data_IF_850163664577
#
_entry.id   IF_850163664577
#
_cell.length_a   1.000
_cell.length_b   1.000
_cell.length_c   1.000
_cell.angle_alpha   90.00
_cell.angle_beta   90.00
_cell.angle_gamma   90.00
#
_symmetry.space_group_name_H-M   'P 1'
#
loop_
_entity.id
_entity.type
_entity.pdbx_description
1 polymer ?
#
# COMPACT_ATOMS: atom_id res chain seq x y z
N UNK A 1 11.12 -21.50 27.90
CA UNK A 1 10.39 -20.16 27.95
C UNK A 1 9.18 -20.38 26.54
N UNK A 2 7.64 -19.66 27.30
CA UNK A 2 6.59 -20.10 26.25
C UNK A 2 6.77 -19.74 24.57
N UNK A 3 6.79 -20.41 24.17
CA UNK A 3 6.29 -20.17 22.74
C UNK A 3 4.76 -19.75 22.86
N UNK A 4 4.25 -18.52 22.65
CA UNK A 4 3.40 -17.88 22.60
C UNK A 4 2.58 -18.26 20.93
N UNK A 5 2.17 -19.81 21.00
CA UNK A 5 0.89 -19.72 19.98
C UNK A 5 -0.44 -20.31 21.00
N UNK A 6 -1.03 -18.94 20.98
CA UNK A 6 -2.22 -19.25 21.25
C UNK A 6 -3.22 -19.56 20.41
N UNK A 7 -3.78 -20.99 20.79
CA UNK A 7 -4.98 -21.18 20.34
C UNK A 7 -6.39 -20.84 20.97
N UNK A 8 -7.49 -20.51 20.13
CA UNK A 8 -8.61 -20.50 20.44
C UNK A 8 -9.15 -19.16 21.50
N UNK A 9 -9.99 -18.90 20.65
CA UNK A 9 -11.62 -18.82 20.55
C UNK A 9 -12.29 -17.98 19.93
N UNK A 10 -13.40 -18.24 18.64
CA UNK A 10 -14.20 -17.76 17.88
C UNK A 10 -13.73 -16.85 16.94
N UNK A 11 -13.60 -17.25 15.68
CA UNK A 11 -13.34 -16.27 14.57
C UNK A 11 -12.40 -15.42 14.75
N UNK A 12 -10.98 -15.69 14.47
CA UNK A 12 -9.93 -14.24 13.91
C UNK A 12 -10.45 -12.95 13.55
N UNK A 13 -11.04 -12.27 13.90
CA UNK A 13 -10.59 -10.97 12.69
C UNK A 13 -9.73 -11.72 11.06
N UNK A 14 -10.65 -11.99 10.05
CA UNK A 14 -9.90 -12.40 8.90
C UNK A 14 -8.68 -11.32 8.60
N UNK A 15 -7.24 -12.01 8.40
CA UNK A 15 -6.22 -11.27 8.22
C UNK A 15 -6.73 -9.65 7.37
N UNK A 16 -7.40 -9.62 6.50
CA UNK A 16 -7.39 -8.70 5.50
C UNK A 16 -8.37 -7.73 6.24
N UNK A 17 -9.22 -8.50 7.11
CA UNK A 17 -9.67 -6.52 7.94
C UNK A 17 -8.57 -5.76 8.90
N UNK A 18 -7.74 -6.70 9.40
CA UNK A 18 -6.67 -5.69 10.29
C UNK A 18 -5.75 -5.29 9.22
N UNK A 19 -5.87 -5.80 8.18
CA UNK A 19 -4.19 -5.11 7.49
C UNK A 19 -4.76 -3.89 6.60
N UNK A 20 -6.36 -4.05 5.59
CA UNK A 20 -7.39 -3.21 5.77
C UNK A 20 -7.31 -1.71 6.22
N UNK A 21 -7.44 -2.03 7.55
CA UNK A 21 -7.49 -0.96 8.57
C UNK A 21 -6.50 -0.48 8.99
N UNK A 22 -5.29 -1.25 9.22
CA UNK A 22 -3.84 -0.73 9.35
C UNK A 22 -3.39 0.57 8.25
N UNK A 23 -2.93 0.12 7.11
CA UNK A 23 -3.37 0.43 5.63
C UNK A 23 -4.27 1.81 5.11
N UNK A 24 -5.59 1.82 5.69
CA UNK A 24 -6.47 2.92 5.46
C UNK A 24 -5.94 4.29 6.93
N UNK A 25 -5.72 3.53 8.21
CA UNK A 25 -4.82 4.24 8.68
C UNK A 25 -3.76 4.89 8.94
N UNK A 26 -3.09 4.25 7.94
CA UNK A 26 -1.72 4.94 7.68
C UNK A 26 -1.84 6.24 6.54
N UNK A 27 -2.95 6.14 5.41
CA UNK A 27 -3.68 6.53 4.76
C UNK A 27 -3.73 7.97 5.29
N UNK A 28 -5.14 7.68 6.10
CA UNK A 28 -5.60 8.96 7.08
C UNK A 28 -4.46 9.56 8.22
N UNK A 29 -3.17 9.27 9.08
CA UNK A 29 -2.21 9.99 9.43
C UNK A 29 -1.58 10.20 8.55
N UNK A 30 -1.18 9.82 7.54
CA UNK A 30 -0.34 10.47 6.65
C UNK A 30 -0.43 11.68 5.88
N UNK A 31 -1.81 11.58 5.54
CA UNK A 31 -2.55 13.04 4.72
C UNK A 31 -2.64 14.10 5.74
N UNK A 32 -3.16 13.58 7.50
CA UNK A 32 -3.06 14.52 8.69
C UNK A 32 -1.94 15.45 8.69
N UNK A 33 -0.89 14.49 8.56
CA UNK A 33 0.60 14.92 8.62
C UNK A 33 0.73 15.56 7.80
N UNK A 34 0.89 15.53 6.41
CA UNK A 34 0.99 16.45 5.18
C UNK A 34 0.12 18.13 5.68
N UNK A 35 -1.17 17.93 5.82
CA UNK A 35 -1.67 19.22 5.82
C UNK A 35 -1.13 20.16 6.84
N UNK A 36 -0.86 19.61 7.90
CA UNK A 36 -0.63 19.91 9.50
C UNK A 36 0.74 20.58 8.81
N UNK A 37 1.72 20.10 8.19
CA UNK A 37 3.30 20.58 7.75
C UNK A 37 2.81 22.04 6.79
N UNK A 38 1.85 21.49 5.54
CA UNK A 38 1.31 22.97 4.84
C UNK A 38 0.57 24.01 5.27
N UNK A 39 -0.62 23.82 5.92
CA UNK A 39 -1.63 24.31 6.64
C UNK A 39 -2.76 24.45 5.49
N UNK A 40 -2.55 23.71 3.70
CA UNK A 40 -3.62 23.66 3.04
C UNK A 40 -4.34 22.04 3.22
N UNK A 41 -5.65 22.06 2.76
CA UNK A 41 -6.46 20.52 2.98
C UNK A 41 -6.53 20.00 1.63
N UNK A 42 -6.09 18.72 1.60
CA UNK A 42 -6.38 17.76 0.40
C UNK A 42 -7.45 17.72 -0.20
N UNK A 43 -7.65 17.84 -1.72
CA UNK A 43 -8.95 17.59 -2.31
C UNK A 43 -8.91 16.00 -2.30
N UNK A 44 -10.43 15.52 -2.07
CA UNK A 44 -10.47 13.69 -1.78
C UNK A 44 -11.58 13.49 -3.34
N UNK A 45 -11.01 12.64 -4.03
CA UNK A 45 -11.74 12.32 -4.89
C UNK A 45 -12.01 10.90 -4.83
N UNK A 46 -13.12 10.25 -5.05
CA UNK A 46 -12.98 8.71 -4.97
C UNK A 46 -13.87 7.81 -6.65
N UNK A 47 -12.81 6.87 -6.68
CA UNK A 47 -13.38 6.37 -8.11
C UNK A 47 -14.26 4.56 -8.14
N UNK A 48 -14.21 4.38 -9.06
CA UNK A 48 -14.97 3.31 -9.60
C UNK A 48 -14.44 2.83 -10.91
N UNK A 49 -15.38 1.47 -11.58
CA UNK A 49 -14.71 0.91 -12.72
C UNK A 49 -16.08 0.95 -13.61
N UNK A 50 -15.85 1.45 -14.66
CA UNK A 50 -16.98 1.44 -15.62
C UNK A 50 -17.04 0.00 -16.18
N UNK A 51 -17.65 -0.11 -17.14
CA UNK A 51 -17.87 -1.74 -17.86
C UNK A 51 -16.90 -2.60 -18.40
N UNK A 52 -16.00 -1.70 -18.57
CA UNK A 52 -14.82 -1.80 -19.53
C UNK A 52 -13.83 -1.86 -18.12
N UNK A 53 -13.66 -1.92 -17.02
CA UNK A 53 -12.91 -2.05 -16.02
C UNK A 53 -12.15 -0.67 -15.83
N UNK A 54 -12.36 0.40 -16.89
CA UNK A 54 -11.35 1.57 -16.25
C UNK A 54 -12.07 2.52 -15.16
N UNK A 55 -10.95 2.94 -14.42
CA UNK A 55 -11.24 3.48 -13.63
C UNK A 55 -11.57 4.87 -13.71
N UNK A 56 -12.94 5.46 -13.24
CA UNK A 56 -13.76 7.13 -13.60
C UNK A 56 -14.28 7.14 -12.26
N UNK A 57 -14.19 8.63 -12.08
CA UNK A 57 -14.84 9.28 -10.75
C UNK A 57 -16.09 8.75 -10.82
N UNK A 58 -16.28 8.65 -9.24
CA UNK A 58 -17.43 7.91 -8.73
C UNK A 58 -17.17 6.85 -7.43
N UNK A 59 -18.94 6.91 -6.89
CA UNK A 59 -18.93 6.71 -5.59
C UNK A 59 -18.42 5.19 -5.45
N UNK A 60 -17.43 4.65 -4.29
CA UNK A 60 -17.06 3.74 -3.70
C UNK A 60 -18.49 2.56 -3.48
N UNK A 61 -18.08 1.19 -3.64
CA UNK A 61 -18.69 -0.12 -3.47
C UNK A 61 -18.00 -0.72 -2.05
N UNK A 62 -19.22 -1.96 -1.85
CA UNK A 62 -18.46 -2.65 -0.59
C UNK A 62 -17.25 -3.56 -1.13
N UNK A 63 -17.38 -3.30 -2.85
CA UNK A 63 -16.59 -4.53 -2.92
C UNK A 63 -15.19 -3.78 -3.87
N UNK A 64 -15.40 -2.71 -3.91
CA UNK A 64 -14.12 -0.86 -4.44
C UNK A 64 -14.22 -0.43 -3.74
N UNK A 65 -13.41 -0.29 -2.90
CA UNK A 65 -12.85 1.23 -2.79
C UNK A 65 -11.81 1.92 -3.27
N UNK A 66 -11.38 3.71 -3.50
CA UNK A 66 -10.64 3.92 -3.66
C UNK A 66 -10.73 5.56 -3.52
N UNK A 67 -9.95 5.84 -3.59
CA UNK A 67 -10.21 7.45 -2.78
C UNK A 67 -8.46 7.81 -3.07
N UNK A 68 -8.39 8.73 -3.78
CA UNK A 68 -7.65 9.64 -4.16
C UNK A 68 -7.46 10.65 -3.17
N UNK A 69 -5.99 11.66 -2.76
CA UNK A 69 -5.86 12.64 -2.18
C UNK A 69 -4.86 13.19 -2.73
N UNK A 70 -5.14 14.53 -3.43
CA UNK A 70 -4.64 15.53 -3.66
C UNK A 70 -4.22 16.56 -3.45
N UNK A 71 -2.84 17.55 -3.25
CA UNK A 71 -2.74 18.70 -2.78
C UNK A 71 -1.52 19.44 -3.88
N UNK A 72 -2.37 20.20 -4.64
CA UNK A 72 -0.98 20.76 -5.60
C UNK A 72 -1.03 22.34 -5.26
N UNK A 73 0.44 23.19 -5.63
CA UNK A 73 0.40 23.93 -6.08
C UNK A 73 0.39 25.05 -4.72
N UNK A 74 0.66 24.00 -3.51
CA UNK A 74 0.44 24.83 -2.12
C UNK A 74 1.66 25.30 -1.28
N UNK A 75 1.80 25.66 0.00
CA UNK A 75 2.37 26.04 0.60
C UNK A 75 4.04 25.40 1.01
N UNK A 76 3.80 24.63 0.83
CA UNK A 76 5.32 23.65 1.27
C UNK A 76 5.38 23.22 -0.35
N UNK A 77 4.34 22.15 -0.44
CA UNK A 77 4.53 21.23 -1.44
C UNK A 77 3.57 21.54 -3.13
N UNK A 78 4.90 21.49 -3.93
CA UNK A 78 4.60 21.74 -5.16
C UNK A 78 3.32 20.55 -5.65
N UNK A 79 3.73 19.10 -5.30
CA UNK A 79 2.40 18.36 -5.64
C UNK A 79 2.41 17.15 -4.72
N UNK A 80 1.46 16.75 -4.55
CA UNK A 80 1.01 15.41 -3.26
C UNK A 80 -0.19 14.60 -3.77
N UNK A 81 0.49 13.52 -4.68
CA UNK A 81 -0.65 12.52 -4.33
C UNK A 81 -0.73 11.01 -3.42
N UNK A 82 -1.76 11.09 -2.56
CA UNK A 82 -2.16 10.37 -1.71
C UNK A 82 -2.76 9.38 -1.98
N UNK A 83 -3.11 7.74 -2.25
CA UNK A 83 -3.84 6.96 -2.82
C UNK A 83 -4.02 5.95 -1.53
N UNK A 84 -5.78 5.64 -1.25
CA UNK A 84 -5.92 3.96 -0.19
C UNK A 84 -6.94 3.33 -1.51
N UNK A 85 -6.85 1.92 -1.52
CA UNK A 85 -7.18 1.14 -2.14
C UNK A 85 -7.77 0.19 -1.68
N UNK A 86 -8.87 -0.54 -1.59
CA UNK A 86 -9.25 -2.09 -1.37
C UNK A 86 -10.36 -2.19 -2.20
N UNK A 87 -9.65 -3.57 -3.08
CA UNK A 87 -11.06 -4.09 -4.03
C UNK A 87 -10.76 -5.58 -3.49
N UNK A 88 -12.43 -5.98 -3.67
CA UNK A 88 -12.69 -7.29 -3.76
C UNK A 88 -13.17 -7.54 -5.24
N UNK A 89 -12.56 -9.22 -5.37
CA UNK A 89 -13.25 -9.35 -7.29
C UNK A 89 -13.07 -11.28 -6.99
N UNK A 90 -13.30 -11.40 -8.07
CA UNK A 90 -12.62 -12.88 -9.27
C UNK A 90 -11.92 -12.80 -10.15
N UNK A 91 -11.21 -13.72 -9.79
CA UNK A 91 -10.19 -13.71 -10.80
C UNK A 91 -10.81 -14.99 -11.63
N UNK A 92 -11.08 -14.66 -13.04
CA UNK A 92 -11.17 -15.76 -13.78
C UNK A 92 -10.59 -16.91 -14.19
N UNK A 93 -11.01 -17.92 -14.93
CA UNK A 93 -10.26 -19.03 -14.90
C UNK A 93 -9.45 -18.80 -15.73
N UNK A 94 -7.88 -19.51 -15.55
CA UNK A 94 -6.41 -19.17 -16.68
C UNK A 94 -6.17 -18.27 -16.85
N UNK A 95 -6.84 -16.70 -16.16
CA UNK A 95 -5.91 -15.35 -16.36
C UNK A 95 -5.04 -15.46 -14.87
N UNK A 96 -3.75 -14.85 -15.88
CA UNK A 96 -2.64 -14.27 -14.78
C UNK A 96 -3.02 -12.66 -14.13
N UNK A 97 -1.98 -12.67 -12.99
CA UNK A 97 -2.69 -11.22 -12.17
C UNK A 97 -1.93 -10.33 -12.72
N UNK A 98 -0.97 -10.57 -13.57
CA UNK A 98 -0.98 -9.18 -14.78
C UNK A 98 -2.03 -8.78 -15.53
N UNK A 99 -2.70 -9.68 -16.24
CA UNK A 99 -3.71 -9.64 -16.88
C UNK A 99 -5.36 -9.14 -16.11
N UNK A 100 -5.77 -9.55 -14.72
CA UNK A 100 -6.12 -8.82 -13.89
C UNK A 100 -6.54 -7.40 -13.56
N UNK A 101 -5.04 -6.62 -13.55
CA UNK A 101 -5.06 -5.09 -13.28
C UNK A 101 -4.78 -5.08 -11.77
N UNK A 102 -4.49 -6.03 -10.91
CA UNK A 102 -4.43 -6.68 -9.96
C UNK A 102 -2.46 -6.42 -9.50
N UNK A 103 -2.24 -5.77 -8.80
CA UNK A 103 -0.84 -5.52 -8.22
C UNK A 103 -0.34 -6.16 -7.83
N UNK A 104 0.05 -7.60 -8.66
CA UNK A 104 1.04 -8.44 -9.01
C UNK A 104 2.49 -8.69 -9.31
N UNK A 105 3.34 -9.63 -8.31
CA UNK A 105 4.38 -9.89 -8.60
C UNK A 105 5.00 -10.96 -8.12
N UNK A 106 5.41 -11.82 -9.38
CA UNK A 106 5.81 -13.30 -9.73
C UNK A 106 5.03 -14.32 -9.49
N UNK A 107 5.52 -14.83 -8.31
CA UNK A 107 4.83 -16.24 -8.46
C UNK A 107 3.24 -16.34 -8.20
N UNK A 108 2.59 -15.34 -7.92
CA UNK A 108 1.23 -14.98 -8.31
C UNK A 108 0.27 -15.70 -9.23
N UNK A 109 1.54 -15.19 -10.53
CA UNK A 109 1.19 -15.79 -11.74
C UNK A 109 0.93 -17.00 -12.20
N UNK A 110 1.68 -17.80 -11.71
CA UNK A 110 2.07 -19.08 -11.79
C UNK A 110 0.97 -20.35 -11.16
N UNK A 111 -0.24 -19.47 -10.54
CA UNK A 111 -1.37 -20.17 -9.83
C UNK A 111 -2.65 -20.73 -10.91
N UNK A 112 -2.30 -21.74 -11.48
CA UNK A 112 -3.91 -21.86 -12.15
C UNK A 112 -4.70 -22.56 -11.38
N UNK A 113 -5.74 -21.61 -11.96
CA UNK A 113 -6.87 -21.88 -10.89
C UNK A 113 -7.71 -22.35 -12.59
N UNK A 114 -8.44 -23.38 -12.39
CA UNK A 114 -9.42 -24.14 -12.94
C UNK A 114 -10.97 -23.81 -12.83
N UNK A 115 -11.09 -22.72 -11.92
CA UNK A 115 -11.93 -21.98 -11.36
C UNK A 115 -11.77 -20.60 -11.08
N UNK A 116 -13.02 -19.73 -10.99
CA UNK A 116 -13.40 -18.36 -10.95
C UNK A 116 -12.45 -18.74 -8.97
N UNK A 117 -11.53 -17.59 -8.65
CA UNK A 117 -11.18 -17.47 -7.81
C UNK A 117 -11.38 -16.14 -7.04
N UNK A 118 -12.28 -16.22 -5.77
CA UNK A 118 -12.44 -15.15 -5.30
C UNK A 118 -10.89 -14.18 -4.74
N UNK A 119 -10.20 -13.11 -4.69
CA UNK A 119 -9.07 -12.28 -4.32
C UNK A 119 -9.68 -11.14 -3.93
N UNK A 120 -8.78 -10.73 -2.91
CA UNK A 120 -8.84 -9.27 -2.09
C UNK A 120 -7.06 -8.28 -2.19
N UNK A 121 -7.24 -7.71 -2.58
CA UNK A 121 -6.28 -6.01 -2.23
C UNK A 121 -6.39 -5.35 -1.79
N UNK A 122 -5.43 -4.94 -0.83
CA UNK A 122 -5.43 -3.64 -0.39
C UNK A 122 -4.08 -2.81 -0.13
N UNK A 123 -4.06 -1.67 -0.72
CA UNK A 123 -2.49 -0.95 -0.69
C UNK A 123 -2.62 0.73 -0.20
N UNK A 124 -2.28 1.27 0.18
CA UNK A 124 -1.77 2.72 -0.07
C UNK A 124 -0.51 3.20 -0.65
N UNK A 125 -0.48 4.48 -1.23
CA UNK A 125 1.07 4.92 -1.83
C UNK A 125 0.89 6.13 -1.48
N UNK A 126 2.00 6.51 -2.02
CA UNK A 126 2.06 8.83 -2.04
C UNK A 126 3.07 8.93 -2.57
N UNK A 127 3.14 9.77 -3.38
CA UNK A 127 4.45 10.74 -4.32
C UNK A 127 4.58 12.41 -3.58
N UNK A 128 5.33 12.43 -2.99
CA UNK A 128 5.45 13.78 -2.53
C UNK A 128 6.18 14.73 -3.31
N UNK A 129 6.14 15.60 -3.87
CA UNK A 129 6.96 16.47 -4.53
C UNK A 129 7.34 18.21 -3.71
N UNK A 130 8.14 18.05 -3.00
CA UNK A 130 8.47 19.77 -2.22
C UNK A 130 8.67 20.88 -3.35
N UNK A 131 8.06 21.89 -3.10
CA UNK A 131 8.14 23.03 -4.01
C UNK A 131 9.77 23.07 -3.55
N UNK A 132 10.34 22.70 -2.27
CA UNK A 132 11.94 23.82 -2.18
C UNK A 132 12.73 22.20 -3.15
N UNK A 133 14.21 22.58 -3.83
CA UNK A 133 14.95 21.45 -3.77
C UNK A 133 15.49 20.79 -3.01
N UNK A 134 15.65 21.73 -1.77
CA UNK A 134 16.91 21.13 -0.44
C UNK A 134 15.89 20.03 -0.10
N UNK A 135 14.54 19.94 -0.11
CA UNK A 135 13.58 18.77 0.63
C UNK A 135 13.82 17.90 -0.56
N UNK A 136 13.85 16.62 -0.66
CA UNK A 136 13.90 15.82 -1.11
C UNK A 136 12.30 14.88 -1.76
N UNK A 137 12.26 14.55 -2.94
CA UNK A 137 10.64 13.93 -3.36
C UNK A 137 11.17 12.05 -2.63
N UNK A 138 9.81 11.92 -2.40
CA UNK A 138 9.72 11.00 -1.54
C UNK A 138 8.89 9.71 -2.38
N UNK A 139 8.53 8.94 -2.40
CA UNK A 139 7.36 7.81 -2.79
C UNK A 139 7.60 6.65 -2.02
N UNK A 140 6.38 6.26 -1.40
CA UNK A 140 6.24 4.72 -0.57
C UNK A 140 4.89 4.35 -0.89
N UNK A 141 5.03 2.81 -1.26
CA UNK A 141 4.14 1.78 -1.35
C UNK A 141 3.73 0.58 -0.66
N UNK A 142 2.98 0.56 0.09
CA UNK A 142 2.68 -0.59 0.94
C UNK A 142 1.42 -1.15 0.86
N UNK A 143 1.02 -2.51 0.19
CA UNK A 143 0.01 -2.98 -0.15
C UNK A 143 -0.05 -4.44 0.17
N UNK A 144 -1.09 -5.37 0.34
CA UNK A 144 -1.67 -6.73 0.79
C UNK A 144 -2.30 -7.14 -0.37
N UNK A 145 -2.50 -8.65 -0.61
CA UNK A 145 -2.61 -9.56 -1.63
C UNK A 145 -3.18 -10.42 -0.77
N UNK A 146 -4.18 -11.11 -1.04
CA UNK A 146 -5.05 -12.32 -0.79
C UNK A 146 -5.92 -13.01 -2.07
N UNK A 147 -5.39 -14.72 -2.30
CA UNK A 147 -6.76 -15.40 -2.63
C UNK A 147 -7.14 -16.05 -1.94
N UNK A 148 -8.34 -16.21 -2.58
CA UNK A 148 -9.62 -16.91 -1.89
C UNK A 148 -10.33 -15.62 -0.94
N UNK A 149 -11.25 -16.42 -0.26
CA UNK A 149 -11.87 -15.94 0.84
C UNK A 149 -11.53 -15.12 2.26
N UNK A 150 -10.68 -16.11 2.03
CA UNK A 150 -9.81 -16.16 3.56
C UNK A 150 -10.72 -17.29 4.95
N UNK A 151 -11.49 -18.07 4.46
CA UNK A 151 -11.95 -18.68 5.13
C UNK A 151 -11.38 -20.21 5.27
N UNK A 152 -10.24 -20.65 4.20
CA UNK A 152 -9.04 -21.50 4.55
C UNK A 152 -7.74 -21.07 4.12
N UNK A 153 -6.61 -21.82 4.59
CA UNK A 153 -5.63 -21.57 4.01
C UNK A 153 -5.17 -20.86 2.29
N UNK A 154 -4.86 -19.98 2.03
CA UNK A 154 -4.24 -19.45 0.78
C UNK A 154 -3.39 -18.93 0.56
N UNK A 155 -2.81 -18.67 -0.33
CA UNK A 155 -1.72 -17.55 -1.39
C UNK A 155 -2.02 -16.05 -0.60
N UNK A 156 -1.23 -15.68 -0.07
CA UNK A 156 -1.08 -14.03 0.25
C UNK A 156 0.19 -13.32 -0.02
N UNK A 157 0.60 -12.52 -0.42
CA UNK A 157 1.63 -11.79 0.64
C UNK A 157 1.33 -10.29 0.40
N UNK A 158 2.71 -10.00 1.19
CA UNK A 158 2.80 -8.08 1.40
C UNK A 158 3.72 -7.96 0.07
N UNK A 159 3.64 -6.76 -0.37
CA UNK A 159 4.50 -5.58 -1.21
C UNK A 159 5.17 -4.26 -0.61
N UNK A 160 6.07 -3.51 -1.24
CA UNK A 160 5.98 -2.33 -0.35
C UNK A 160 7.43 -1.99 -0.31
N UNK A 161 7.34 -1.02 -0.30
CA UNK A 161 8.96 0.10 0.65
C UNK A 161 8.58 1.60 -0.18
N UNK A 162 9.99 2.24 0.56
CA UNK A 162 9.65 3.33 0.37
C UNK A 162 11.32 4.07 0.01
N UNK A 163 11.25 4.96 -0.95
CA UNK A 163 12.47 5.71 -1.72
C UNK A 163 12.85 6.87 -1.72
N UNK A 164 13.81 7.86 -0.83
CA UNK A 164 13.76 8.73 -1.47
C UNK A 164 15.05 9.62 -2.53
N UNK A 165 14.55 10.13 -3.35
CA UNK A 165 14.88 11.14 -4.34
C UNK A 165 15.50 12.64 -4.58
N UNK A 166 16.49 13.06 -3.82
CA UNK A 166 16.89 14.03 -3.04
C UNK A 166 17.66 14.81 -4.58
N UNK A 167 17.15 15.96 -4.92
CA UNK A 167 17.69 16.71 -5.78
C UNK A 167 19.57 17.54 -5.20
N UNK A 168 19.67 17.66 -4.43
CA UNK A 168 20.57 18.35 -3.53
C UNK A 168 21.10 17.06 -2.32
N UNK A 169 21.91 16.61 -2.25
CA UNK A 169 22.18 15.33 -0.80
C UNK A 169 22.56 15.82 0.21
N UNK A 170 21.77 15.64 1.50
CA UNK A 170 22.11 15.73 2.78
C UNK A 170 22.04 14.71 2.94
N UNK A 171 23.43 14.01 3.60
CA UNK A 171 24.09 13.12 4.11
C UNK A 171 23.15 12.62 5.42
N UNK A 172 22.72 13.68 6.21
CA UNK A 172 22.30 13.35 7.16
C UNK A 172 20.47 13.16 7.17
N UNK A 173 20.16 13.04 6.05
CA UNK A 173 18.88 13.43 5.59
C UNK A 173 18.62 11.63 4.85
N UNK A 174 19.71 11.02 4.51
CA UNK A 174 19.73 9.75 3.86
C UNK A 174 20.26 8.87 4.69
N UNK A 175 21.12 9.00 6.29
CA UNK A 175 21.47 8.21 7.39
C UNK A 175 19.86 7.92 8.18
N UNK A 176 19.10 9.23 8.31
CA UNK A 176 18.18 9.38 9.09
C UNK A 176 16.77 8.39 8.52
N UNK A 177 16.86 9.03 7.58
CA UNK A 177 15.65 8.02 6.23
C UNK A 177 16.00 6.22 6.22
N UNK A 178 17.31 6.19 6.18
CA UNK A 178 18.08 4.63 6.16
C UNK A 178 17.46 4.13 7.52
N UNK A 179 18.05 4.85 8.60
CA UNK A 179 18.11 4.55 10.20
C UNK A 179 17.05 3.74 10.52
N UNK A 180 16.03 4.98 10.25
CA UNK A 180 14.44 4.41 10.67
C UNK A 180 13.70 3.43 9.85
N UNK A 181 13.87 3.33 8.60
CA UNK A 181 13.76 1.59 8.45
C UNK A 181 14.41 0.64 8.76
N UNK A 182 15.12 0.69 9.27
CA UNK A 182 16.29 -0.11 9.76
C UNK A 182 16.26 -0.54 10.68
N UNK A 183 15.64 0.21 11.78
CA UNK A 183 15.14 0.17 12.90
C UNK A 183 13.74 -0.50 13.12
N UNK A 184 12.88 -0.27 12.22
CA UNK A 184 11.80 -1.45 12.03
C UNK A 184 12.22 -2.75 11.35
N UNK A 185 12.73 -2.64 10.53
CA UNK A 185 12.92 -4.31 9.90
C UNK A 185 14.03 -5.20 11.39
N UNK A 186 15.08 -4.08 11.59
CA UNK A 186 15.80 -5.11 13.13
C UNK A 186 14.94 -5.73 13.95
N UNK A 187 13.78 -5.34 14.19
CA UNK A 187 12.50 -5.52 15.38
C UNK A 187 11.79 -6.97 15.22
N UNK A 188 12.03 -7.23 13.74
CA UNK A 188 10.98 -8.69 13.51
C UNK A 188 12.25 -9.24 12.52
N UNK A 189 13.22 -8.74 12.27
CA UNK A 189 14.14 -9.83 11.36
C UNK A 189 15.84 -9.24 10.72
N UNK A 190 17.18 -8.96 11.67
CA UNK A 190 18.40 -8.18 11.12
C UNK A 190 18.44 -8.50 9.85
N UNK A 191 17.91 -9.41 8.79
CA UNK A 191 18.12 -10.07 7.21
C UNK A 191 17.79 -9.23 6.50
N UNK A 192 16.68 -8.38 7.23
CA UNK A 192 15.16 -7.74 5.98
C UNK A 192 15.93 -6.43 5.63
N UNK A 193 16.49 -5.90 7.14
CA UNK A 193 17.08 -4.62 6.06
C UNK A 193 18.13 -4.12 5.00
N UNK A 194 19.27 -5.09 5.19
CA UNK A 194 20.16 -5.38 4.10
C UNK A 194 19.78 -6.08 2.92
N UNK A 195 18.81 -6.69 2.79
CA UNK A 195 18.11 -7.47 1.94
C UNK A 195 16.91 -6.73 0.90
N UNK A 196 16.16 -5.88 1.43
CA UNK A 196 14.90 -4.82 1.24
C UNK A 196 15.59 -3.31 0.49
N UNK A 197 16.73 -2.88 1.66
CA UNK A 197 18.20 -2.10 0.79
C UNK A 197 18.51 -2.20 -0.41
N UNK A 198 19.27 -3.42 -0.91
CA UNK A 198 19.87 -3.89 -2.14
C UNK A 198 18.30 -4.26 -3.54
N UNK A 199 17.42 -4.48 -2.66
CA UNK A 199 16.22 -4.88 -3.71
C UNK A 199 15.44 -3.70 -4.22
N UNK A 200 15.50 -2.43 -3.63
CA UNK A 200 15.43 -1.01 -3.27
C UNK A 200 16.14 -0.67 -4.34
#
# INVERSE_FOLDING_TARGET
>A
MSKVLEKSVAQPPRMRGIIDKVLRQMFDKTCQALEELDGKKFIEQSWTRDKNGIWIAGENSEDTIYIDRALQDSNVFEKIGVNYVAIKGELPPGMSFQQSGALATGEADQIPSDRSTPYFATGTSFVIHPHNPMAPIAHVNYRYFQLGDGTQPGYWWFGGGADLTPAYLFEEDAVHFHQVHKEVCDKHDSSYYPRFKKWC
#
